data_IF_167829706130
#
_entry.id   IF_167829706130
#
_cell.length_a   1.000
_cell.length_b   1.000
_cell.length_c   1.000
_cell.angle_alpha   90.00
_cell.angle_beta   90.00
_cell.angle_gamma   90.00
#
_symmetry.space_group_name_H-M   'P 1'
#
loop_
_entity.id
_entity.type
_entity.pdbx_description
1 polymer ?
#
# COMPACT_ATOMS: atom_id res chain seq x y z
N UNK A 1 -24.24 58.16 -0.68
CA UNK A 1 -23.10 57.84 -0.50
C UNK A 1 -21.82 57.39 0.34
N UNK A 2 -21.53 56.35 0.18
CA UNK A 2 -20.70 55.55 1.37
C UNK A 2 -20.28 54.40 0.72
N UNK A 3 -18.95 54.50 0.11
CA UNK A 3 -18.46 53.45 -0.26
C UNK A 3 -17.87 52.64 0.77
N UNK A 4 -18.24 51.01 0.82
CA UNK A 4 -17.35 50.26 1.11
C UNK A 4 -16.04 49.69 0.56
N UNK A 5 -14.88 50.02 0.98
CA UNK A 5 -13.54 49.53 0.16
C UNK A 5 -13.73 47.96 0.94
N UNK A 6 -13.63 47.34 0.18
CA UNK A 6 -13.03 45.56 0.14
C UNK A 6 -11.78 45.66 -0.26
N UNK A 7 -11.06 45.21 1.28
CA UNK A 7 -9.11 45.03 0.53
C UNK A 7 -9.40 43.64 0.41
N UNK A 8 -9.01 43.63 -0.39
CA UNK A 8 -8.64 41.61 -1.17
C UNK A 8 -7.68 41.44 -0.63
N UNK A 9 -8.34 40.30 0.49
CA UNK A 9 -7.01 39.42 1.25
C UNK A 9 -6.43 38.52 -0.05
N UNK A 10 -5.20 38.83 -0.23
CA UNK A 10 -4.64 37.47 -0.92
C UNK A 10 -5.17 36.14 -0.39
N UNK A 11 -5.88 35.60 -1.11
CA UNK A 11 -6.56 34.71 -0.69
C UNK A 11 -5.77 33.10 -0.49
N UNK A 12 -4.98 32.55 0.79
CA UNK A 12 -5.08 31.40 1.18
C UNK A 12 -5.74 30.76 0.27
N UNK A 13 -6.08 29.59 -0.86
CA UNK A 13 -6.47 29.22 -1.24
C UNK A 13 -7.13 27.79 0.13
N UNK A 14 -8.48 28.04 0.33
CA UNK A 14 -8.97 26.93 1.41
C UNK A 14 -8.80 25.80 0.41
N UNK A 15 -7.54 25.00 0.39
CA UNK A 15 -7.02 23.85 -0.04
C UNK A 15 -7.80 22.93 0.64
N UNK A 16 -9.19 22.76 0.01
CA UNK A 16 -10.35 22.04 0.74
C UNK A 16 -9.68 20.78 0.88
N UNK A 17 -10.27 20.47 2.81
CA UNK A 17 -10.13 19.29 3.22
C UNK A 17 -10.54 18.32 2.60
N UNK A 18 -9.85 17.10 1.88
CA UNK A 18 -10.56 16.14 1.41
C UNK A 18 -9.74 15.90 -0.30
N UNK A 19 -8.77 16.29 -0.83
CA UNK A 19 -8.53 16.27 -1.62
C UNK A 19 -7.78 15.07 -2.10
N UNK A 20 -7.10 14.25 -0.84
CA UNK A 20 -6.69 12.97 -0.68
C UNK A 20 -7.12 12.19 -0.19
N UNK A 21 -7.49 11.17 -1.12
CA UNK A 21 -7.66 10.15 -0.73
C UNK A 21 -6.66 8.80 -0.46
N UNK A 22 -6.27 7.90 0.94
CA UNK A 22 -5.34 7.17 1.67
C UNK A 22 -6.16 5.79 1.76
N UNK A 23 -5.58 4.81 1.50
CA UNK A 23 -6.09 3.56 1.78
C UNK A 23 -4.97 2.44 2.26
N UNK A 24 -5.26 2.16 2.98
CA UNK A 24 -4.26 0.42 3.86
C UNK A 24 -5.54 -0.46 3.55
N UNK A 25 -4.99 -1.55 2.98
CA UNK A 25 -5.07 -2.92 3.07
C UNK A 25 -4.34 -3.83 3.75
N UNK A 26 -4.74 -5.28 3.78
CA UNK A 26 -4.36 -6.37 4.49
C UNK A 26 -4.56 -7.20 5.65
N UNK A 27 -3.96 -7.95 5.99
CA UNK A 27 -4.21 -8.45 7.45
C UNK A 27 -4.12 -8.01 8.06
N UNK A 28 -5.19 -7.53 9.18
CA UNK A 28 -5.68 -6.73 10.12
C UNK A 28 -4.85 -7.65 11.64
N UNK A 29 -4.67 -9.07 11.83
CA UNK A 29 -3.87 -9.62 12.77
C UNK A 29 -1.96 -9.23 12.21
N UNK A 30 -1.93 -8.57 11.32
CA UNK A 30 -0.44 -7.93 11.59
C UNK A 30 -0.10 -7.35 12.66
N UNK A 31 1.17 -7.22 12.84
CA UNK A 31 1.54 -5.94 14.27
C UNK A 31 1.53 -4.91 13.26
N UNK A 32 0.84 -4.16 14.01
CA UNK A 32 0.64 -2.31 13.58
C UNK A 32 1.10 -1.52 14.09
N UNK A 33 2.63 -0.80 13.68
CA UNK A 33 3.67 0.03 14.70
C UNK A 33 3.00 1.02 15.20
N UNK A 34 2.90 0.81 16.59
CA UNK A 34 2.29 2.11 17.91
C UNK A 34 0.42 2.16 17.66
N UNK A 35 -0.14 0.91 17.00
CA UNK A 35 -1.20 0.90 17.05
C UNK A 35 -2.11 2.16 15.73
N UNK A 36 -0.89 2.45 15.11
CA UNK A 36 -0.98 2.84 13.55
C UNK A 36 -0.92 4.78 13.98
N UNK A 37 -0.59 4.80 14.90
CA UNK A 37 -0.76 6.15 15.31
C UNK A 37 0.83 7.09 14.87
N UNK A 38 2.09 6.07 14.47
CA UNK A 38 2.94 6.57 13.41
C UNK A 38 2.27 6.99 11.93
N UNK A 39 1.34 6.35 11.64
CA UNK A 39 0.91 6.65 10.17
C UNK A 39 0.11 7.82 10.14
N UNK A 40 -0.55 7.77 11.08
CA UNK A 40 -1.32 9.21 11.79
C UNK A 40 -1.23 10.62 11.84
N UNK A 41 0.27 10.70 12.67
CA UNK A 41 1.39 11.73 12.65
C UNK A 41 1.77 11.72 11.42
N UNK A 42 2.69 10.64 10.98
CA UNK A 42 3.70 10.96 9.65
C UNK A 42 3.03 10.65 8.18
N UNK A 43 1.66 10.44 7.91
CA UNK A 43 1.34 10.13 6.47
C UNK A 43 -0.14 11.15 6.59
N UNK A 44 -1.31 10.22 7.46
CA UNK A 44 -2.62 10.82 7.46
C UNK A 44 -2.89 12.68 7.57
N UNK A 45 -1.75 12.80 8.72
CA UNK A 45 -2.07 14.44 8.99
C UNK A 45 -0.77 15.29 8.53
N UNK A 46 0.27 15.00 7.77
CA UNK A 46 0.71 15.84 7.02
C UNK A 46 -0.19 15.82 5.25
N UNK A 47 -0.63 14.77 4.55
CA UNK A 47 -1.12 14.68 3.27
C UNK A 47 -3.10 15.39 3.85
N UNK A 48 -3.80 15.36 4.88
CA UNK A 48 -4.57 15.87 5.39
C UNK A 48 -5.75 15.11 4.23
N UNK A 49 -5.44 13.77 4.87
CA UNK A 49 -6.10 12.57 3.85
C UNK A 49 -7.27 12.40 4.69
N UNK A 50 -8.29 11.85 3.66
CA UNK A 50 -9.44 11.22 4.01
C UNK A 50 -9.15 9.47 4.07
N UNK A 51 -9.42 8.89 5.26
CA UNK A 51 -8.42 7.59 5.24
C UNK A 51 -9.74 6.43 4.76
N UNK A 52 -9.23 5.27 4.37
CA UNK A 52 -9.70 4.30 4.00
C UNK A 52 -9.03 2.99 4.80
N UNK A 53 -10.04 1.79 5.31
CA UNK A 53 -9.15 0.84 5.79
C UNK A 53 -10.05 -0.54 4.81
N UNK A 54 -9.64 -1.40 3.62
CA UNK A 54 -10.04 -2.91 3.95
C UNK A 54 -8.97 -3.80 3.68
N UNK A 55 -9.81 -3.98 5.26
CA UNK A 55 -8.89 -5.21 6.05
C UNK A 55 -9.58 -6.87 5.89
N UNK A 56 -8.33 -7.47 6.38
CA UNK A 56 -8.88 -9.06 5.82
C UNK A 56 -8.53 -9.28 7.38
N UNK A 57 -9.26 -10.17 7.87
CA UNK A 57 -9.21 -11.20 8.69
C UNK A 57 -9.30 -12.72 8.83
N UNK A 58 -8.73 -13.69 9.74
CA UNK A 58 -9.06 -15.07 9.85
C UNK A 58 -9.75 -14.99 10.91
N UNK A 59 -10.41 -15.92 10.90
CA UNK A 59 -11.68 -16.11 12.27
C UNK A 59 -11.54 -16.06 13.52
N UNK A 60 -10.14 -16.94 14.10
CA UNK A 60 -9.41 -17.09 14.83
C UNK A 60 -8.76 -15.62 15.59
N UNK A 61 -8.95 -14.76 14.68
CA UNK A 61 -8.18 -13.73 14.81
C UNK A 61 -8.79 -12.50 15.76
N UNK A 62 -9.89 -12.58 16.32
CA UNK A 62 -10.71 -12.40 17.04
C UNK A 62 -11.90 -13.49 17.39
N UNK A 63 -11.26 -14.35 18.22
CA UNK A 63 -12.01 -15.55 18.78
C UNK A 63 -13.22 -14.94 19.27
N UNK A 64 -14.52 -15.38 18.85
CA UNK A 64 -15.61 -15.24 19.29
C UNK A 64 -15.54 -15.82 20.99
N UNK A 65 -15.79 -14.40 21.37
CA UNK A 65 -16.87 -14.67 22.96
C UNK A 65 -17.43 -14.79 21.98
N UNK A 66 -18.74 -15.99 23.03
CA UNK A 66 -19.71 -17.02 22.69
C UNK A 66 -21.14 -16.14 21.93
N UNK A 67 -20.74 -14.57 21.72
CA UNK A 67 -21.98 -13.87 20.99
C UNK A 67 -21.45 -12.94 20.24
N UNK A 68 -21.72 -13.17 18.91
CA UNK A 68 -22.19 -12.19 17.82
C UNK A 68 -20.64 -11.60 16.92
N UNK A 69 -21.57 -12.12 15.61
CA UNK A 69 -20.72 -11.35 14.61
C UNK A 69 -19.81 -9.58 14.40
N UNK A 70 -20.86 -9.02 15.74
CA UNK A 70 -20.65 -7.74 16.46
C UNK A 70 -18.93 -7.46 17.21
N UNK A 71 -18.64 -8.83 17.69
CA UNK A 71 -17.72 -8.97 18.87
C UNK A 71 -16.29 -8.74 17.71
N UNK A 72 -16.37 -9.17 16.56
CA UNK A 72 -15.13 -9.51 15.95
C UNK A 72 -14.84 -7.77 15.07
N UNK A 73 -15.90 -7.51 14.59
CA UNK A 73 -15.71 -6.16 14.02
C UNK A 73 -15.03 -5.26 15.22
N UNK A 74 -15.74 -5.14 16.70
CA UNK A 74 -15.21 -4.34 17.71
C UNK A 74 -13.44 -4.42 18.22
N UNK A 75 -13.20 -5.89 18.17
CA UNK A 75 -11.91 -6.40 18.13
C UNK A 75 -11.27 -5.87 16.97
N UNK A 76 -11.57 -5.93 15.83
CA UNK A 76 -10.25 -5.40 14.49
C UNK A 76 -10.50 -3.84 14.70
N UNK A 77 -11.39 -3.08 15.29
CA UNK A 77 -11.51 -1.90 14.97
C UNK A 77 -10.80 -1.29 16.25
N UNK A 78 -10.16 -2.11 17.00
CA UNK A 78 -9.52 -1.32 18.43
C UNK A 78 -7.96 -1.30 17.95
N UNK A 79 -7.20 -2.45 17.18
CA UNK A 79 -6.32 -2.39 15.99
C UNK A 79 -5.97 -1.15 15.07
N UNK A 80 -7.12 -0.40 14.90
CA UNK A 80 -7.03 0.45 14.12
C UNK A 80 -7.75 1.96 14.58
N UNK A 81 -7.20 1.85 16.31
CA UNK A 81 -7.40 3.35 16.62
C UNK A 81 -6.44 4.40 16.50
N UNK A 82 -5.33 4.22 16.18
CA UNK A 82 -4.37 4.95 16.11
C UNK A 82 -4.67 5.86 14.55
N UNK A 83 -5.61 5.34 13.87
CA UNK A 83 -5.56 5.83 12.26
C UNK A 83 -6.85 6.20 12.50
N UNK A 84 -7.71 6.74 13.74
CA UNK A 84 -8.87 7.26 13.47
C UNK A 84 -8.79 9.19 13.22
N UNK A 85 -9.28 9.56 12.86
CA UNK A 85 -11.15 9.06 12.08
C UNK A 85 -10.61 8.55 10.90
N UNK A 86 -11.65 7.12 10.85
CA UNK A 86 -11.64 6.55 9.55
C UNK A 86 -12.93 7.23 8.84
N UNK A 87 -12.69 7.34 7.61
CA UNK A 87 -13.62 7.93 6.34
C UNK A 87 -14.46 6.70 5.99
N UNK A 88 -13.83 5.43 5.77
CA UNK A 88 -14.84 4.32 5.60
C UNK A 88 -13.94 3.13 5.32
N UNK A 89 -15.16 1.94 5.93
CA UNK A 89 -14.16 0.56 6.76
C UNK A 89 -14.93 0.16 6.19
N UNK A 90 -13.98 -1.64 5.33
CA UNK A 90 -14.39 -3.12 5.31
C UNK A 90 -13.55 -3.98 5.51
N UNK A 91 -14.02 -4.55 6.46
CA UNK A 91 -14.22 -5.86 6.89
C UNK A 91 -14.45 -6.97 6.36
N UNK A 92 -13.42 -7.72 6.00
CA UNK A 92 -13.97 -9.40 5.32
C UNK A 92 -13.17 -10.64 6.15
N UNK A 93 -13.57 -11.81 6.04
CA UNK A 93 -12.84 -13.04 6.04
C UNK A 93 -11.98 -12.50 5.33
N UNK A 94 -11.08 -13.39 5.19
CA UNK A 94 -9.70 -13.33 4.12
C UNK A 94 -9.70 -15.07 3.53
N UNK A 95 -9.93 -14.79 1.73
CA UNK A 95 -10.22 -15.45 1.12
C UNK A 95 -9.28 -16.59 1.23
N UNK A 96 -9.91 -18.19 1.56
CA UNK A 96 -9.05 -19.40 1.78
C UNK A 96 -8.21 -19.54 0.36
N UNK A 97 -7.91 -20.94 0.74
CA UNK A 97 -6.88 -21.17 -0.85
C UNK A 97 -7.80 -21.59 -1.30
N UNK A 98 -8.93 -22.26 -1.44
CA UNK A 98 -9.79 -22.78 -2.14
C UNK A 98 -10.77 -21.50 -3.11
N UNK A 99 -11.45 -20.69 -2.27
CA UNK A 99 -11.80 -19.50 -2.95
C UNK A 99 -10.68 -18.82 -4.10
N UNK A 100 -9.66 -18.71 -3.40
CA UNK A 100 -8.58 -18.23 -4.65
C UNK A 100 -8.05 -18.71 -5.74
N UNK A 101 -8.15 -20.32 -5.76
CA UNK A 101 -7.97 -21.51 -6.76
C UNK A 101 -9.47 -21.19 -7.47
N UNK A 102 -10.57 -21.05 -7.22
CA UNK A 102 -11.88 -21.02 -7.82
C UNK A 102 -11.74 -19.87 -8.69
N UNK A 103 -11.25 -18.89 -8.33
CA UNK A 103 -11.18 -17.47 -8.69
C UNK A 103 -10.46 -17.56 -9.58
N UNK A 104 -9.15 -18.26 -9.91
CA UNK A 104 -7.84 -18.61 -10.75
C UNK A 104 -8.29 -19.17 -11.72
N UNK A 105 -9.44 -20.52 -11.57
CA UNK A 105 -9.52 -21.42 -12.08
C UNK A 105 -10.86 -20.83 -13.01
N UNK A 106 -11.30 -19.57 -13.15
CA UNK A 106 -12.83 -19.67 -13.61
C UNK A 106 -11.96 -17.83 -14.34
N UNK A 107 -10.63 -17.76 -14.51
CA UNK A 107 -9.88 -16.80 -14.98
C UNK A 107 -9.76 -17.31 -16.57
N UNK A 108 -10.23 -16.59 -17.85
CA UNK A 108 -9.53 -17.33 -19.32
C UNK A 108 -8.32 -18.02 -19.69
N UNK A 109 -7.26 -16.55 -18.68
CA UNK A 109 -6.08 -17.19 -19.05
C UNK A 109 -5.06 -18.49 -17.85
N UNK A 110 -5.86 -18.68 -17.14
CA UNK A 110 -5.02 -19.50 -15.86
C UNK A 110 -4.76 -20.99 -16.44
N UNK A 111 -6.14 -21.39 -16.90
CA UNK A 111 -5.62 -22.89 -17.35
C UNK A 111 -4.16 -22.56 -18.45
N UNK A 112 -3.65 -21.58 -19.02
CA UNK A 112 -2.36 -22.21 -20.09
C UNK A 112 -1.40 -21.63 -19.27
N UNK A 113 -1.22 -20.49 -18.50
CA UNK A 113 -0.44 -20.07 -17.56
C UNK A 113 0.04 -21.28 -16.24
N UNK A 114 -0.41 -21.79 -16.18
CA UNK A 114 -0.87 -23.20 -15.37
C UNK A 114 0.25 -23.92 -15.70
N UNK A 115 -0.15 -24.45 -16.67
CA UNK A 115 0.83 -25.39 -17.58
C UNK A 115 2.50 -25.28 -18.32
N UNK A 116 2.10 -23.89 -18.51
CA UNK A 116 3.31 -23.34 -18.49
C UNK A 116 4.60 -23.09 -17.01
N UNK A 117 3.56 -22.67 -15.88
CA UNK A 117 4.04 -22.71 -14.86
C UNK A 117 5.47 -23.30 -14.27
N UNK A 118 6.80 -23.25 -13.39
CA UNK A 118 7.71 -23.77 -13.34
C UNK A 118 8.33 -23.06 -11.70
N UNK A 119 8.18 -23.74 -10.89
CA UNK A 119 8.28 -22.55 -9.88
C UNK A 119 10.22 -22.76 -9.64
N UNK A 120 10.94 -23.58 -9.83
CA UNK A 120 12.34 -23.45 -10.28
C UNK A 120 12.66 -21.91 -10.88
N UNK A 121 11.75 -21.79 -11.73
CA UNK A 121 12.05 -20.22 -12.58
C UNK A 121 11.44 -18.69 -11.59
N UNK A 122 11.41 -18.61 -10.62
CA UNK A 122 10.64 -17.96 -10.06
C UNK A 122 11.51 -17.45 -8.28
N UNK A 123 11.39 -16.35 -8.06
CA UNK A 123 12.26 -15.60 -6.90
C UNK A 123 11.01 -16.27 -5.53
N UNK A 124 11.45 -17.52 -5.11
CA UNK A 124 10.97 -18.21 -3.73
C UNK A 124 9.53 -18.55 -3.75
N UNK A 125 9.23 -18.41 -5.48
CA UNK A 125 7.56 -19.19 -5.56
C UNK A 125 6.89 -17.56 -5.39
N UNK A 126 7.24 -16.38 -5.62
CA UNK A 126 6.38 -15.44 -5.52
C UNK A 126 5.64 -14.96 -6.84
N UNK A 127 5.08 -15.14 -7.58
CA UNK A 127 4.31 -14.77 -8.64
C UNK A 127 3.16 -14.18 -8.12
N UNK A 128 1.90 -13.68 -9.24
CA UNK A 128 0.67 -13.28 -9.02
C UNK A 128 -0.60 -14.07 -8.44
N UNK A 129 0.06 -15.43 -8.95
CA UNK A 129 -0.69 -16.69 -8.51
C UNK A 129 -0.92 -17.22 -7.52
N UNK A 130 0.13 -16.79 -6.52
CA UNK A 130 0.66 -17.24 -5.24
C UNK A 130 -0.63 -16.54 -4.48
N UNK A 131 -1.54 -18.06 -3.27
CA UNK A 131 -0.65 -19.03 -2.71
C UNK A 131 -1.31 -20.07 -4.38
N UNK A 132 -2.05 -19.94 -5.30
CA UNK A 132 -2.65 -20.43 -5.70
C UNK A 132 -1.27 -21.75 -6.68
N UNK A 133 -0.73 -21.22 -7.06
CA UNK A 133 0.37 -21.61 -7.89
C UNK A 133 1.74 -20.94 -7.10
N UNK A 134 2.89 -21.45 -7.33
CA UNK A 134 4.15 -21.04 -6.56
C UNK A 134 3.48 -21.04 -5.42
N UNK A 135 4.33 -19.91 -4.17
CA UNK A 135 4.63 -20.51 -2.98
C UNK A 135 3.27 -20.67 -1.96
N UNK A 136 3.07 -21.27 -1.34
CA UNK A 136 1.99 -21.78 -0.63
C UNK A 136 1.73 -20.60 0.77
N UNK A 137 2.86 -19.91 0.92
CA UNK A 137 2.94 -18.81 2.05
C UNK A 137 2.83 -17.32 1.84
N UNK A 138 2.98 -17.18 0.06
CA UNK A 138 2.55 -15.94 0.36
C UNK A 138 1.04 -15.60 -0.19
N UNK A 139 0.98 -14.14 0.29
CA UNK A 139 -0.45 -13.95 -0.02
C UNK A 139 -0.63 -12.85 -1.16
N UNK A 140 0.47 -12.81 -2.53
CA UNK A 140 -0.35 -12.21 -3.24
C UNK A 140 -1.87 -11.46 -3.90
N UNK A 141 -2.16 -12.95 -4.38
CA UNK A 141 -3.68 -12.71 -4.87
C UNK A 141 -4.46 -11.97 -3.70
N UNK A 142 -4.56 -12.45 -2.62
CA UNK A 142 -5.26 -11.51 -1.38
C UNK A 142 -5.03 -10.27 -1.32
N UNK A 143 -3.87 -9.86 -1.21
CA UNK A 143 -3.48 -8.35 -1.49
C UNK A 143 -3.82 -7.73 -2.60
N UNK A 144 -3.74 -8.11 -4.18
CA UNK A 144 -4.53 -7.98 -5.07
C UNK A 144 -6.07 -7.74 -4.79
N UNK A 145 -6.72 -8.83 -4.41
CA UNK A 145 -8.21 -8.25 -3.82
C UNK A 145 -8.64 -7.22 -2.55
N UNK A 146 -7.65 -7.27 -1.65
CA UNK A 146 -8.07 -6.40 -1.15
C UNK A 146 -7.56 -4.81 -1.59
N UNK A 147 -6.64 -5.04 -2.27
CA UNK A 147 -6.48 -3.48 -2.94
C UNK A 147 -7.55 -2.98 -3.84
N UNK A 148 -7.84 -4.22 -4.63
CA UNK A 148 -9.60 -4.15 -5.12
C UNK A 148 -10.32 -3.18 -4.82
N UNK A 149 -10.80 -3.75 -3.17
CA UNK A 149 -11.94 -3.44 -2.14
C UNK A 149 -11.48 -1.92 -1.75
N UNK A 150 -10.45 -1.81 -1.75
CA UNK A 150 -9.98 0.03 -1.45
C UNK A 150 -10.10 0.79 -2.32
N UNK A 151 -10.26 0.36 -3.66
CA UNK A 151 -10.55 1.42 -4.93
C UNK A 151 -12.07 1.50 -4.65
N UNK A 152 -13.00 0.19 -4.81
CA UNK A 152 -14.31 0.31 -4.46
C UNK A 152 -14.85 1.05 -3.43
N UNK A 153 -14.45 1.54 -1.96
CA UNK A 153 -14.24 2.21 -1.16
C UNK A 153 -14.24 3.55 -1.18
N UNK A 154 -12.68 3.82 -1.65
CA UNK A 154 -13.10 5.20 -2.02
C UNK A 154 -13.46 5.69 -3.60
N UNK A 155 -13.91 4.88 -4.18
CA UNK A 155 -15.39 4.89 -5.43
C UNK A 155 -16.78 5.39 -5.09
N UNK A 156 -17.02 4.48 -3.88
CA UNK A 156 -18.32 4.36 -3.37
C UNK A 156 -18.58 6.35 -2.45
N UNK A 157 -17.31 6.48 -1.55
CA UNK A 157 -17.40 7.64 -1.08
C UNK A 157 -17.19 8.77 -2.27
N UNK A 158 -16.56 8.65 -3.19
CA UNK A 158 -16.33 9.96 -4.10
C UNK A 158 -17.79 10.22 -4.69
N UNK A 159 -18.53 9.03 -4.98
CA UNK A 159 -19.57 8.49 -5.60
C UNK A 159 -20.39 9.68 -4.30
N UNK A 160 -20.57 9.29 -3.03
CA UNK A 160 -21.61 9.83 -2.18
C UNK A 160 -21.20 11.72 -2.03
N UNK A 161 -20.27 12.06 -1.92
CA UNK A 161 -19.78 13.21 -2.19
C UNK A 161 -19.61 14.04 -3.45
N UNK A 162 -19.96 13.67 -4.66
CA UNK A 162 -20.36 14.06 -6.04
C UNK A 162 -18.81 14.46 -6.30
N UNK A 163 -17.87 14.07 -5.68
CA UNK A 163 -16.67 14.93 -6.08
C UNK A 163 -15.18 13.89 -6.52
N UNK A 164 -14.41 13.39 -7.07
CA UNK A 164 -13.04 12.51 -6.76
C UNK A 164 -11.89 13.39 -6.32
N UNK A 165 -11.52 12.48 -5.54
CA UNK A 165 -10.45 12.91 -5.26
C UNK A 165 -9.12 13.21 -6.18
N UNK A 166 -8.18 14.36 -5.91
CA UNK A 166 -7.16 14.44 -6.87
C UNK A 166 -5.65 13.83 -6.64
N UNK A 167 -5.76 13.33 -6.00
CA UNK A 167 -4.59 11.75 -5.43
C UNK A 167 -5.25 10.70 -4.56
N UNK A 168 -5.06 9.55 -5.04
CA UNK A 168 -5.12 8.29 -4.36
C UNK A 168 -3.22 8.12 -3.68
N UNK A 169 -3.56 7.57 -2.16
CA UNK A 169 -2.42 6.97 -1.70
C UNK A 169 -2.62 5.98 -1.18
N UNK A 170 -1.97 5.30 -1.42
CA UNK A 170 -1.80 3.53 -1.29
C UNK A 170 -0.60 3.16 0.06
N UNK A 171 -0.73 2.80 0.73
CA UNK A 171 0.39 2.28 1.60
C UNK A 171 -0.14 0.90 2.74
N UNK A 172 0.58 0.29 3.11
CA UNK A 172 0.54 -1.06 4.15
C UNK A 172 0.45 -0.59 5.56
N UNK A 173 -0.01 -1.46 6.34
CA UNK A 173 -0.79 -0.98 8.09
C UNK A 173 0.49 -1.33 8.57
N UNK A 174 1.29 -2.54 8.05
CA UNK A 174 2.85 -2.74 9.01
C UNK A 174 4.05 -1.62 9.08
N UNK A 175 3.45 -0.80 8.14
CA UNK A 175 4.48 0.30 8.23
C UNK A 175 4.92 1.18 9.11
N UNK A 176 6.16 1.17 9.57
CA UNK A 176 6.46 1.86 10.94
C UNK A 176 6.67 3.22 10.00
N UNK A 177 6.71 4.67 10.13
CA UNK A 177 6.69 6.03 9.42
C UNK A 177 7.85 6.44 10.59
N UNK A 178 9.28 6.25 9.70
CA UNK A 178 10.56 6.98 10.32
C UNK A 178 10.48 8.42 10.31
N UNK A 179 9.86 9.40 9.43
CA UNK A 179 9.78 10.59 8.89
C UNK A 179 7.88 10.92 8.16
N UNK A 180 7.81 12.08 8.41
CA UNK A 180 6.79 12.65 7.58
C UNK A 180 7.02 12.76 6.25
N UNK A 181 5.64 12.19 6.00
CA UNK A 181 5.28 11.92 4.00
C UNK A 181 5.79 13.42 3.43
N UNK A 182 6.72 13.02 2.33
CA UNK A 182 6.88 14.84 1.83
C UNK A 182 5.47 15.10 1.21
N UNK A 183 5.23 16.45 1.11
CA UNK A 183 4.73 17.25 0.48
C UNK A 183 4.33 16.65 -0.55
N UNK A 184 3.06 16.93 -1.05
CA UNK A 184 2.27 17.22 -2.21
C UNK A 184 2.72 18.02 -3.14
N UNK A 185 3.22 19.20 -2.76
CA UNK A 185 3.72 20.19 -3.58
C UNK A 185 4.94 20.08 -4.27
N UNK A 186 5.68 19.00 -3.89
CA UNK A 186 7.11 18.67 -4.07
C UNK A 186 6.83 17.63 -4.91
N UNK A 187 5.89 16.50 -5.34
CA UNK A 187 5.47 15.64 -6.39
C UNK A 187 4.75 16.23 -7.26
N UNK A 188 5.34 15.36 -8.56
CA UNK A 188 4.28 16.16 -9.87
C UNK A 188 3.38 15.14 -9.73
N UNK A 189 2.36 16.02 -10.20
CA UNK A 189 1.45 15.72 -10.35
C UNK A 189 0.81 14.57 -11.37
N UNK A 190 1.42 14.28 -12.74
CA UNK A 190 1.53 13.54 -13.50
C UNK A 190 2.08 11.93 -13.24
N UNK A 191 2.62 11.75 -12.08
CA UNK A 191 3.64 10.76 -11.61
C UNK A 191 2.97 9.90 -11.00
N UNK A 192 3.35 8.61 -10.68
CA UNK A 192 3.27 7.32 -9.87
C UNK A 192 4.29 7.66 -8.78
N UNK A 193 4.09 8.19 -7.70
CA UNK A 193 5.38 8.67 -6.89
C UNK A 193 5.63 6.55 -6.49
N UNK A 194 6.28 6.58 -5.92
CA UNK A 194 6.64 5.35 -4.65
C UNK A 194 8.23 5.41 -4.22
N UNK A 195 8.38 4.99 -3.05
CA UNK A 195 9.39 4.97 -2.22
C UNK A 195 10.76 4.24 -2.72
N UNK A 196 11.91 4.88 -2.78
CA UNK A 196 13.09 4.08 -3.48
C UNK A 196 13.65 3.39 -2.56
N UNK A 197 14.18 1.88 -3.60
CA UNK A 197 14.46 0.79 -2.61
C UNK A 197 13.88 -0.41 -2.57
N UNK A 198 14.00 -1.18 -2.51
CA UNK A 198 13.37 -2.94 -3.02
C UNK A 198 12.27 -2.88 -4.06
N UNK A 199 13.00 -2.79 -5.13
CA UNK A 199 12.75 -2.91 -6.84
C UNK A 199 12.99 -4.50 -7.08
N UNK A 200 12.39 -5.47 -7.12
CA UNK A 200 12.54 -7.22 -7.27
C UNK A 200 12.07 -6.63 -8.40
N UNK A 201 12.69 -6.40 -9.58
CA UNK A 201 12.42 -6.25 -11.09
C UNK A 201 11.39 -5.73 -11.67
N UNK A 202 11.08 -4.84 -10.93
CA UNK A 202 9.18 -3.71 -10.70
C UNK A 202 9.43 -2.85 -9.74
N UNK A 203 8.32 -2.31 -9.97
CA UNK A 203 8.05 -0.90 -8.92
C UNK A 203 7.61 -1.17 -7.41
N UNK A 204 8.19 -1.00 -6.49
CA UNK A 204 7.40 -1.17 -4.97
C UNK A 204 6.53 -0.91 -4.80
N UNK A 205 5.34 -2.09 -4.30
CA UNK A 205 3.89 -2.03 -4.70
C UNK A 205 3.47 -1.81 -3.40
N UNK A 206 4.66 -1.58 -1.87
CA UNK A 206 3.95 -1.10 -0.29
C UNK A 206 3.82 -0.20 -0.09
N UNK A 207 4.05 1.11 -0.80
CA UNK A 207 3.35 2.57 -0.48
C UNK A 207 3.20 3.45 -1.95
N UNK A 208 2.56 3.89 -2.03
CA UNK A 208 2.70 4.81 -3.61
C UNK A 208 1.38 6.49 -3.12
N UNK A 209 2.22 7.29 -4.26
CA UNK A 209 0.89 8.11 -4.31
C UNK A 209 1.23 8.83 -5.71
N UNK A 210 -0.42 8.76 -6.11
CA UNK A 210 -0.85 8.39 -7.55
C UNK A 210 -1.63 9.74 -7.93
N UNK A 211 -1.68 10.34 -9.39
CA UNK A 211 -2.90 10.49 -9.63
C UNK A 211 -4.07 10.22 -9.21
N UNK A 212 -5.00 10.66 -9.72
CA UNK A 212 -6.39 9.59 -9.29
C UNK A 212 -6.81 8.61 -10.45
N UNK A 213 -6.68 9.33 -11.81
CA UNK A 213 -6.37 8.35 -13.20
C UNK A 213 -5.77 7.21 -12.84
N UNK A 214 -4.75 7.28 -11.91
CA UNK A 214 -3.78 5.76 -12.23
C UNK A 214 -3.95 4.88 -11.37
N UNK A 215 -5.15 5.16 -10.24
CA UNK A 215 -5.63 4.45 -9.01
C UNK A 215 -6.09 3.07 -9.92
N UNK A 216 -7.28 3.21 -11.34
CA UNK A 216 -7.60 1.78 -11.62
C UNK A 216 -6.21 1.10 -11.85
N UNK A 217 -5.02 1.58 -12.30
CA UNK A 217 -4.07 0.69 -12.78
C UNK A 217 -3.25 0.15 -11.86
N UNK A 218 -3.15 0.69 -10.39
CA UNK A 218 -2.59 -0.07 -9.32
C UNK A 218 -3.27 -0.43 -8.48
N UNK A 219 -4.62 -0.25 -8.28
CA UNK A 219 -5.25 -1.56 -7.46
C UNK A 219 -6.27 -2.59 -8.59
N UNK A 220 -6.38 -2.05 -9.55
CA UNK A 220 -7.73 -3.19 -10.57
C UNK A 220 -6.48 -4.32 -10.99
N UNK A 221 -5.66 -4.24 -10.35
CA UNK A 221 -4.71 -5.58 -10.15
C UNK A 221 -5.53 -6.93 -10.47
N UNK A 222 -6.11 -7.17 -9.50
CA UNK A 222 -7.66 -7.94 -8.83
C UNK A 222 -8.07 -8.32 -10.73
N UNK A 223 -9.00 -7.35 -11.20
CA UNK A 223 -9.95 -7.63 -12.13
C UNK A 223 -8.74 -7.79 -13.32
N UNK A 224 -7.75 -7.30 -13.46
CA UNK A 224 -7.04 -7.50 -14.72
C UNK A 224 -6.70 -9.00 -14.78
N UNK A 225 -6.62 -9.29 -13.38
CA UNK A 225 -5.53 -11.02 -13.10
C UNK A 225 -6.82 -11.58 -13.61
N UNK A 226 -8.18 -11.37 -13.59
CA UNK A 226 -9.42 -12.26 -13.98
C UNK A 226 -9.82 -11.71 -15.02
N UNK A 227 -9.54 -11.01 -15.86
CA UNK A 227 -10.16 -10.92 -17.23
C UNK A 227 -9.35 -10.85 -18.23
N UNK A 228 -10.23 -11.47 -19.65
CA UNK A 228 -9.84 -11.71 -20.60
C UNK A 228 -8.59 -10.61 -21.40
N UNK A 229 -8.39 -9.12 -20.94
CA UNK A 229 -7.80 -8.41 -20.79
C UNK A 229 -6.40 -8.53 -20.57
N UNK A 230 -6.14 -9.27 -19.80
CA UNK A 230 -4.51 -9.71 -19.44
C UNK A 230 -3.89 -9.78 -20.04
N UNK A 231 -3.85 -11.14 -21.39
CA UNK A 231 -2.88 -11.39 -22.08
C UNK A 231 -2.67 -10.26 -23.20
N UNK A 232 -3.55 -9.33 -22.89
CA UNK A 232 -3.31 -8.04 -23.65
C UNK A 232 -2.20 -6.61 -23.10
N UNK A 233 -2.30 -6.74 -21.94
CA UNK A 233 -0.83 -6.41 -21.11
C UNK A 233 0.38 -7.04 -20.85
N UNK A 234 0.62 -7.90 -20.69
CA UNK A 234 1.35 -9.22 -20.43
C UNK A 234 1.89 -10.21 -21.38
N UNK A 235 2.64 -11.00 -21.20
CA UNK A 235 3.10 -12.04 -22.69
C UNK A 235 2.35 -13.31 -21.86
N UNK A 236 1.87 -14.61 -22.74
CA UNK A 236 1.54 -15.25 -21.47
C UNK A 236 2.78 -16.27 -20.80
N UNK A 237 4.34 -15.92 -21.39
CA UNK A 237 5.34 -16.60 -21.21
C UNK A 237 6.24 -15.69 -19.83
N UNK A 238 5.80 -14.58 -19.69
CA UNK A 238 5.70 -13.41 -18.87
C UNK A 238 4.79 -13.67 -17.57
N UNK A 239 3.38 -14.12 -17.71
CA UNK A 239 2.69 -14.70 -16.90
C UNK A 239 3.05 -15.42 -15.89
N UNK A 240 4.18 -16.60 -16.27
CA UNK A 240 4.42 -17.65 -15.77
C UNK A 240 5.17 -17.71 -14.58
N UNK A 241 5.80 -16.41 -14.53
CA UNK A 241 7.39 -16.19 -13.61
C UNK A 241 7.01 -14.52 -13.07
N UNK A 242 5.72 -13.38 -13.64
CA UNK A 242 5.92 -12.28 -13.35
C UNK A 242 5.58 -11.90 -11.58
N UNK A 243 6.66 -11.34 -10.93
CA UNK A 243 6.34 -11.16 -9.47
C UNK A 243 4.98 -9.78 -9.60
N UNK A 244 4.68 -9.37 -7.79
CA UNK A 244 3.67 -8.51 -8.04
C UNK A 244 4.24 -6.72 -8.25
N UNK A 245 5.63 -6.59 -7.89
CA UNK A 245 5.78 -5.65 -8.45
C UNK A 245 6.31 -5.33 -10.21
N UNK A 246 6.76 -6.58 -10.75
CA UNK A 246 6.88 -6.27 -12.16
C UNK A 246 5.45 -6.28 -12.71
N UNK A 247 4.56 -6.63 -12.23
CA UNK A 247 3.31 -6.96 -12.97
C UNK A 247 2.46 -5.18 -12.91
N UNK A 248 2.95 -5.18 -11.68
CA UNK A 248 2.51 -2.76 -11.44
C UNK A 248 3.16 -2.28 -12.52
N UNK A 249 4.42 -2.55 -12.91
CA UNK A 249 5.02 -1.54 -13.38
C UNK A 249 4.56 -1.73 -14.92
N UNK A 250 3.80 -3.04 -15.38
CA UNK A 250 3.37 -3.30 -16.66
C UNK A 250 2.16 -2.77 -17.03
N UNK A 251 1.11 -2.73 -15.64
CA UNK A 251 -0.08 -2.18 -15.58
C UNK A 251 0.08 -0.76 -15.45
N UNK A 252 1.17 0.00 -15.15
CA UNK A 252 0.92 1.00 -14.94
C UNK A 252 1.21 2.23 -16.37
N UNK A 253 2.12 1.09 -17.39
CA UNK A 253 3.10 1.44 -18.52
C UNK A 253 1.99 1.08 -19.54
N UNK A 254 1.25 0.08 -19.58
CA UNK A 254 0.08 -0.36 -20.38
C UNK A 254 -0.85 0.93 -20.52
N UNK A 255 -0.77 1.50 -19.15
CA UNK A 255 -2.26 3.02 -18.88
C UNK A 255 -1.09 3.97 -19.47
N UNK A 256 -0.07 4.30 -19.79
CA UNK A 256 0.99 5.41 -20.24
C UNK A 256 1.25 6.42 -18.74
N UNK A 257 1.05 5.53 -17.54
CA UNK A 257 1.57 6.49 -16.15
C UNK A 257 3.28 6.00 -16.10
N UNK A 258 3.75 6.99 -16.15
CA UNK A 258 5.43 6.73 -15.54
C UNK A 258 5.48 6.91 -13.70
N UNK A 259 6.74 6.20 -13.52
CA UNK A 259 7.02 6.43 -11.99
C UNK A 259 7.94 7.01 -11.45
N UNK A 260 7.41 8.12 -10.81
CA UNK A 260 8.47 8.62 -9.53
C UNK A 260 9.45 8.48 -8.56
N UNK A 261 10.11 8.51 -7.86
CA UNK A 261 10.67 7.77 -6.30
C UNK A 261 11.19 9.25 -6.12
N UNK A 262 11.08 8.70 -4.22
CA UNK A 262 11.18 9.76 -3.74
C UNK A 262 12.06 8.34 -2.14
N UNK A 263 12.48 9.56 -1.20
CA UNK A 263 13.30 8.88 0.08
C UNK A 263 12.59 7.87 0.42
N UNK A 264 12.72 6.61 0.89
CA UNK A 264 12.33 6.23 1.78
C UNK A 264 11.75 5.87 3.17
N UNK A 265 10.89 7.00 3.37
CA UNK A 265 10.17 7.22 5.08
C UNK A 265 9.95 6.61 5.99
N UNK A 266 9.54 5.10 5.06
CA UNK A 266 8.85 4.14 6.40
C UNK A 266 9.38 2.71 6.22
N UNK A 267 9.43 1.74 7.08
CA UNK A 267 10.27 0.60 7.59
C UNK A 267 9.17 -0.54 7.68
N UNK A 268 9.51 -1.74 7.28
CA UNK A 268 8.89 -2.90 7.62
C UNK A 268 9.73 -3.06 9.26
N UNK A 269 8.78 -2.55 10.30
CA UNK A 269 9.32 -2.99 11.51
C UNK A 269 9.45 -4.38 11.51
N UNK A 270 10.89 -4.93 12.28
CA UNK A 270 11.16 -6.32 12.39
C UNK A 270 10.24 -6.62 14.14
N UNK A 271 10.02 -7.79 14.14
CA UNK A 271 9.10 -7.94 15.11
C UNK A 271 9.98 -8.76 16.29
N UNK A 272 9.53 -8.57 17.65
CA UNK A 272 9.75 -9.41 18.69
C UNK A 272 9.73 -10.61 18.95
N UNK A 273 10.46 -11.63 18.89
CA UNK A 273 10.35 -13.27 18.74
C UNK A 273 8.63 -13.36 19.30
N UNK A 274 8.26 -12.82 20.13
CA UNK A 274 7.15 -13.25 20.87
C UNK A 274 6.14 -12.90 19.99
N UNK A 275 5.85 -12.16 18.61
CA UNK A 275 5.19 -11.26 17.84
C UNK A 275 5.50 -11.96 16.50
N UNK A 276 5.75 -13.31 16.44
CA UNK A 276 6.54 -14.46 15.01
C UNK A 276 5.44 -14.74 14.52
N UNK A 277 4.29 -14.63 14.83
CA UNK A 277 2.58 -15.00 13.75
C UNK A 277 2.44 -13.97 13.46
N UNK A 278 2.43 -13.24 13.90
CA UNK A 278 1.11 -11.87 13.54
C UNK A 278 2.83 -10.84 12.81
N UNK A 279 3.94 -11.04 11.94
CA UNK A 279 4.79 -10.34 11.55
C UNK A 279 5.60 -10.91 10.06
N UNK A 280 6.05 -9.95 9.58
CA UNK A 280 6.44 -10.49 7.89
C UNK A 280 8.13 -11.31 8.04
N UNK A 281 8.65 -10.62 9.36
CA UNK A 281 9.68 -11.06 9.67
C UNK A 281 10.61 -10.85 10.86
N UNK A 282 11.12 -11.93 11.45
CA UNK A 282 11.23 -11.84 12.65
C UNK A 282 12.94 -11.63 12.61
N UNK A 283 13.52 -11.21 11.31
CA UNK A 283 15.07 -11.14 10.82
C UNK A 283 14.75 -9.32 10.97
N UNK A 284 15.53 -8.82 11.21
CA UNK A 284 15.49 -6.94 10.58
C UNK A 284 16.50 -7.24 9.17
N UNK A 285 15.63 -6.88 8.20
CA UNK A 285 16.74 -7.00 6.77
C UNK A 285 16.37 -4.99 6.61
N UNK A 286 17.41 -4.89 6.81
CA UNK A 286 17.42 -3.30 6.26
C UNK A 286 17.46 -2.62 5.13
N UNK A 287 16.10 -2.48 5.25
CA UNK A 287 15.82 -1.65 3.82
C UNK A 287 17.19 -0.89 3.07
N UNK A 288 17.88 -0.61 3.55
CA UNK A 288 19.01 0.26 2.97
C UNK A 288 20.40 -0.50 2.75
N UNK A 289 20.59 -1.18 1.76
CA UNK A 289 21.91 -2.05 1.41
C UNK A 289 22.60 -1.28 0.64
N UNK A 290 22.93 0.27 1.18
CA UNK A 290 24.02 0.67 1.64
C UNK A 290 24.82 0.47 2.82
N UNK A 291 26.05 0.04 2.27
CA UNK A 291 27.06 -0.58 3.41
C UNK A 291 26.62 -0.08 4.71
N UNK A 292 27.05 1.22 4.89
CA UNK A 292 27.14 2.10 5.93
C UNK A 292 25.21 1.96 6.83
N UNK A 293 24.48 2.02 6.11
CA UNK A 293 23.35 1.62 7.13
C UNK A 293 23.26 0.03 7.58
N UNK A 294 23.89 -1.04 6.45
CA UNK A 294 23.74 -2.21 6.97
C UNK A 294 24.61 -2.67 8.06
N UNK A 295 25.27 -1.71 8.72
CA UNK A 295 25.97 -1.80 9.62
C UNK A 295 25.35 -1.35 11.28
N UNK A 296 24.58 -0.74 11.32
CA UNK A 296 24.10 0.07 12.18
C UNK A 296 22.38 -0.65 12.32
N UNK A 297 22.48 -0.34 13.78
CA UNK A 297 21.31 -1.19 14.35
C UNK A 297 20.08 -0.25 14.02
N UNK A 298 18.85 -0.69 13.55
CA UNK A 298 17.79 0.38 13.26
C UNK A 298 17.18 1.01 14.40
N UNK A 299 17.81 0.85 15.38
CA UNK A 299 17.55 2.50 16.40
C UNK A 299 18.48 3.96 16.01
N UNK A 300 19.66 2.94 15.25
CA UNK A 300 21.05 4.08 15.25
C UNK A 300 20.03 4.87 14.01
N UNK A 301 20.38 4.24 12.54
CA UNK A 301 19.63 4.88 11.46
C UNK A 301 18.12 5.50 11.47
N UNK A 302 17.16 4.87 12.72
CA UNK A 302 16.16 5.96 12.82
C UNK A 302 16.27 7.33 13.69
N UNK A 303 17.66 6.97 14.60
CA UNK A 303 18.40 8.22 15.06
C UNK A 303 19.16 9.48 14.34
N UNK A 304 19.20 8.84 13.06
CA UNK A 304 20.06 9.81 12.30
C UNK A 304 19.08 10.10 11.26
N UNK A 305 18.12 9.83 10.82
CA UNK A 305 16.96 10.43 10.14
C UNK A 305 16.34 11.36 11.02
N UNK A 306 16.16 11.01 12.29
CA UNK A 306 15.53 12.40 13.43
C UNK A 306 16.31 13.01 13.22
N UNK A 307 17.85 12.98 13.30
CA UNK A 307 18.68 14.33 13.19
C UNK A 307 19.06 14.57 12.14
N UNK A 308 19.00 14.30 10.59
CA UNK A 308 18.32 15.24 9.12
C UNK A 308 17.29 15.75 9.21
N UNK A 309 15.91 15.32 9.82
CA UNK A 309 14.88 15.84 9.90
C UNK A 309 14.82 16.75 10.82
N UNK A 310 15.79 16.91 11.65
CA UNK A 310 15.62 18.47 12.60
C UNK A 310 16.79 19.42 12.50
N UNK A 311 16.84 19.12 11.02
CA UNK A 311 18.12 20.67 10.53
C UNK A 311 19.79 20.57 10.93
N UNK A 312 20.13 19.30 11.50
CA UNK A 312 21.43 19.68 11.55
C UNK A 312 22.05 18.98 10.42
N UNK A 313 22.55 20.14 9.73
CA UNK A 313 23.36 20.49 8.53
C UNK A 313 24.95 19.85 8.71
N UNK A 314 24.54 18.52 8.14
CA UNK A 314 26.36 18.24 8.13
C UNK A 314 26.00 16.75 6.66
N UNK A 315 25.01 16.47 6.53
CA UNK A 315 25.14 15.66 5.22
C UNK A 315 24.50 16.31 3.75
N UNK A 316 25.16 16.92 3.00
CA UNK A 316 24.86 16.99 1.51
C UNK A 316 24.81 15.29 0.86
N UNK A 317 24.03 14.90 0.76
CA UNK A 317 23.12 13.87 -0.14
C UNK A 317 23.20 14.89 -1.40
N UNK A 318 24.45 14.31 -2.12
CA UNK A 318 24.44 14.57 -3.43
C UNK A 318 23.28 13.75 -4.27
N UNK A 319 22.73 14.73 -4.32
CA UNK A 319 21.16 14.14 -5.67
C UNK A 319 22.06 13.83 -6.68
N UNK A 320 22.53 13.24 -7.38
CA UNK A 320 23.02 13.41 -8.74
C UNK A 320 21.40 13.32 -9.76
N UNK A 321 21.42 14.37 -10.63
CA UNK A 321 20.07 14.18 -11.27
C UNK A 321 19.96 13.03 -12.19
#
# INVERSE_FOLDING_TARGET
FGGLVFMSEVGMSEVGMGEVALAFTGWLNVHIPSDGRDAQRNLIRPLRADTFVAGTYLTQDCPASSDSSAHAGKCLIERLKGLQPLTALDLKPMLTRAQLRQHAEAAPAFGEIARGFRVQETFDGVVLFAPVLGNPNVSVMRELHDCSRALALIARHEKAREWQYSRVVFSRLEFRWVAPHPPLSVLDPALVWTPSGQNIKGVNDRHAVMPRAAAEAYFGRWELLLSDRLLKVTSREAMQHVGPEEFLLTALEAKGFRVGRFPALAVLECCDARLKERCFSTQCHGIWSTPECAAMHNQECIQEYRAIGRGTSGCEARMHP
#
